data_IF_870327124464
#
_entry.id   IF_870327124464
#
_cell.length_a   1.000
_cell.length_b   1.000
_cell.length_c   1.000
_cell.angle_alpha   90.00
_cell.angle_beta   90.00
_cell.angle_gamma   90.00
#
_symmetry.space_group_name_H-M   'P 1'
#
loop_
_entity.id
_entity.type
_entity.pdbx_description
1 polymer ?
#
# COMPACT_ATOMS: atom_id res chain seq x y z
N UNK A 1 -27.66 49.59 20.89
CA UNK A 1 -26.14 48.89 20.46
C UNK A 1 -25.92 47.94 21.47
N UNK A 2 -26.37 47.38 21.10
CA UNK A 2 -25.93 45.39 21.39
C UNK A 2 -24.87 45.20 20.97
N UNK A 3 -23.71 44.77 21.69
CA UNK A 3 -22.57 44.41 21.49
C UNK A 3 -22.43 42.67 21.48
N UNK A 4 -22.35 41.79 20.40
CA UNK A 4 -22.34 40.50 19.86
C UNK A 4 -20.57 40.34 20.57
N UNK A 5 -20.71 39.46 21.70
CA UNK A 5 -19.47 38.68 21.91
C UNK A 5 -19.65 37.81 21.36
N UNK A 6 -18.07 37.61 20.25
CA UNK A 6 -17.62 36.18 19.37
C UNK A 6 -17.70 35.45 20.73
N UNK A 7 -17.53 33.74 20.71
CA UNK A 7 -17.06 33.03 21.73
C UNK A 7 -15.52 32.42 21.25
N UNK A 8 -14.40 33.06 22.39
CA UNK A 8 -13.26 32.29 21.97
C UNK A 8 -13.24 31.43 22.29
N UNK A 9 -12.31 31.15 21.28
CA UNK A 9 -11.86 29.63 21.28
C UNK A 9 -11.46 28.64 22.67
N UNK A 10 -11.49 27.84 22.66
CA UNK A 10 -10.99 26.69 24.29
C UNK A 10 -9.70 26.64 23.44
N UNK A 11 -8.89 26.79 24.04
CA UNK A 11 -7.17 25.68 23.89
C UNK A 11 -7.35 24.54 23.80
N UNK A 12 -6.43 23.82 22.97
CA UNK A 12 -6.52 22.13 22.88
C UNK A 12 -6.50 21.66 24.25
N UNK A 13 -7.19 21.39 24.92
CA UNK A 13 -6.81 20.22 26.31
C UNK A 13 -5.52 20.06 26.41
N UNK A 14 -5.34 20.12 27.55
CA UNK A 14 -3.82 19.22 27.95
C UNK A 14 -4.09 17.75 28.41
N UNK A 15 -2.67 17.38 28.01
CA UNK A 15 -3.58 15.62 28.39
C UNK A 15 -3.48 15.07 29.73
N UNK A 16 -4.76 14.77 29.45
CA UNK A 16 -5.41 13.63 30.51
C UNK A 16 -4.32 13.32 31.75
N UNK A 17 -3.86 13.23 32.95
CA UNK A 17 -2.64 12.39 33.73
C UNK A 17 -3.06 11.08 34.00
N UNK A 18 -4.60 10.69 33.60
CA UNK A 18 -5.16 9.45 33.88
C UNK A 18 -5.33 8.86 32.41
N UNK A 19 -4.79 9.09 31.78
CA UNK A 19 -4.44 8.22 30.64
C UNK A 19 -4.10 6.69 30.35
N UNK A 20 -4.27 5.65 30.90
CA UNK A 20 -4.18 4.47 31.64
C UNK A 20 -3.07 4.06 30.26
N UNK A 21 -2.05 3.87 30.47
CA UNK A 21 -0.83 3.36 29.42
C UNK A 21 -1.33 2.61 28.93
N UNK A 22 -1.65 1.88 27.51
CA UNK A 22 -1.64 1.44 26.57
C UNK A 22 -1.25 -0.14 27.14
N UNK A 23 -1.92 -0.92 27.19
CA UNK A 23 -1.33 -2.72 27.67
C UNK A 23 -1.57 -3.10 26.19
N UNK A 24 -0.43 -3.06 25.41
CA UNK A 24 -0.33 -4.03 24.30
C UNK A 24 0.17 -5.05 24.58
N UNK A 25 0.34 -5.83 25.48
CA UNK A 25 0.36 -6.98 25.82
C UNK A 25 -1.40 -7.83 26.20
N UNK A 26 -1.67 -7.21 26.62
CA UNK A 26 -3.30 -7.74 26.72
C UNK A 26 -3.95 -7.51 25.61
N UNK A 27 -3.96 -6.50 24.51
CA UNK A 27 -3.95 -6.11 23.29
C UNK A 27 -3.95 -6.96 22.00
N UNK A 28 -2.67 -7.73 22.66
CA UNK A 28 -2.49 -8.83 22.00
C UNK A 28 -2.48 -10.06 21.59
N UNK A 29 -2.96 -10.61 23.03
CA UNK A 29 -3.77 -11.58 23.19
C UNK A 29 -4.81 -12.04 22.79
N UNK A 30 -5.42 -10.95 22.17
CA UNK A 30 -7.02 -10.78 21.45
C UNK A 30 -7.04 -10.93 19.99
N UNK A 31 -5.94 -11.05 19.46
CA UNK A 31 -5.54 -10.93 18.13
C UNK A 31 -5.42 -11.88 17.54
N UNK A 32 -6.09 -12.29 16.07
CA UNK A 32 -6.54 -13.20 15.22
C UNK A 32 -4.80 -13.29 15.11
N UNK A 33 -4.30 -14.90 14.18
CA UNK A 33 -3.62 -14.87 13.73
C UNK A 33 -3.57 -15.03 12.44
N UNK A 34 -4.72 -14.51 11.49
CA UNK A 34 -4.37 -14.43 10.16
C UNK A 34 -3.70 -13.19 9.86
N UNK A 35 -3.29 -13.22 8.68
CA UNK A 35 -2.79 -11.89 7.83
C UNK A 35 -3.04 -10.14 8.19
N UNK A 36 -2.56 -9.50 7.90
CA UNK A 36 -3.18 -8.21 7.77
C UNK A 36 -2.55 -7.27 8.03
N UNK A 37 -2.68 -5.75 8.15
CA UNK A 37 -2.21 -4.80 8.65
C UNK A 37 -2.18 -3.84 9.89
N UNK A 38 -1.71 -3.47 10.85
CA UNK A 38 -1.53 -2.34 11.62
C UNK A 38 -1.04 -1.07 11.79
N UNK A 39 -1.76 -0.67 12.68
CA UNK A 39 -1.28 1.04 12.35
C UNK A 39 -1.32 1.39 14.31
N UNK A 40 -0.12 1.93 14.54
CA UNK A 40 -0.22 2.34 15.64
C UNK A 40 -0.05 3.87 15.79
N UNK A 41 -0.57 4.09 16.88
CA UNK A 41 -1.21 5.52 16.81
C UNK A 41 -0.72 6.12 18.54
N UNK A 42 -0.37 7.91 18.25
CA UNK A 42 0.57 7.98 19.82
C UNK A 42 -1.14 8.74 20.35
N UNK A 43 -0.65 9.17 21.66
CA UNK A 43 -1.52 10.45 22.28
C UNK A 43 -2.55 11.40 21.77
N UNK A 44 -2.11 11.72 20.28
CA UNK A 44 -2.37 12.68 19.57
C UNK A 44 -3.51 12.37 18.59
N UNK A 45 -3.59 10.76 18.24
CA UNK A 45 -3.99 10.25 17.65
C UNK A 45 -3.25 9.91 16.14
N UNK A 46 -2.32 10.63 16.22
CA UNK A 46 -1.25 10.35 14.98
C UNK A 46 -0.73 9.32 14.51
N UNK A 47 -0.74 8.74 12.85
CA UNK A 47 0.01 7.25 12.77
C UNK A 47 1.40 7.35 13.43
N UNK A 48 2.04 6.57 14.38
CA UNK A 48 3.58 6.54 14.63
C UNK A 48 3.54 5.76 13.48
N UNK A 49 3.17 4.56 13.05
CA UNK A 49 3.84 3.47 12.23
C UNK A 49 2.81 2.56 11.84
N UNK A 50 2.84 2.20 10.33
CA UNK A 50 2.40 1.28 9.95
C UNK A 50 3.03 -0.16 9.53
N UNK A 51 2.53 -1.53 9.81
CA UNK A 51 3.08 -2.73 9.23
C UNK A 51 2.42 -3.90 8.88
N UNK A 52 2.92 -4.45 8.10
CA UNK A 52 2.19 -6.09 7.37
C UNK A 52 2.21 -7.47 8.39
N UNK A 53 1.68 -8.31 8.47
CA UNK A 53 1.39 -9.26 9.03
C UNK A 53 1.28 -10.58 8.48
N UNK A 54 2.07 -11.41 8.49
CA UNK A 54 1.59 -12.83 8.03
C UNK A 54 0.54 -13.71 9.19
N UNK A 55 0.92 -13.06 10.53
CA UNK A 55 0.16 -12.94 11.76
C UNK A 55 0.13 -12.02 12.63
N UNK A 56 -1.13 -11.34 12.42
CA UNK A 56 -1.05 -10.06 13.15
C UNK A 56 -0.42 -10.70 14.68
N UNK A 57 -1.34 -11.54 15.13
CA UNK A 57 -0.84 -12.10 17.10
C UNK A 57 0.45 -12.28 16.79
N UNK A 58 1.18 -12.83 16.43
CA UNK A 58 2.10 -12.71 16.35
C UNK A 58 3.52 -11.89 16.66
N UNK A 59 3.35 -11.28 15.48
CA UNK A 59 3.96 -9.68 15.10
C UNK A 59 3.49 -8.80 16.13
N UNK A 60 2.38 -8.10 16.41
CA UNK A 60 2.06 -7.39 17.22
C UNK A 60 2.92 -7.34 19.06
N UNK A 61 2.46 -8.79 19.16
CA UNK A 61 3.15 -9.43 20.11
C UNK A 61 4.67 -9.21 20.47
N UNK A 62 5.61 -9.33 19.47
CA UNK A 62 6.98 -9.53 19.22
C UNK A 62 7.15 -7.53 19.88
N UNK A 63 6.43 -6.71 19.52
CA UNK A 63 6.82 -5.42 19.76
C UNK A 63 6.58 -4.86 21.79
N UNK A 64 6.08 -5.80 22.32
CA UNK A 64 5.85 -5.76 23.78
C UNK A 64 6.69 -7.12 24.56
N UNK A 65 7.54 -7.69 23.93
CA UNK A 65 8.99 -8.31 24.64
C UNK A 65 9.08 -7.64 25.13
N UNK A 66 10.27 -8.39 26.27
CA UNK A 66 11.17 -7.34 27.13
C UNK A 66 12.21 -6.92 26.58
N UNK A 67 12.96 -7.55 25.37
CA UNK A 67 14.46 -7.33 24.69
C UNK A 67 13.62 -6.65 23.30
N UNK A 68 13.96 -5.52 22.79
CA UNK A 68 13.62 -4.36 21.50
C UNK A 68 14.73 -4.57 20.78
N UNK A 69 14.61 -5.23 19.69
CA UNK A 69 15.64 -4.79 18.64
C UNK A 69 16.27 -3.34 18.21
N UNK A 70 15.98 -2.26 18.80
CA UNK A 70 16.80 -1.08 18.71
C UNK A 70 15.73 0.00 19.45
N UNK A 71 17.07 0.83 19.70
CA UNK A 71 16.01 2.53 20.74
C UNK A 71 15.47 3.08 19.91
N UNK A 72 15.39 2.62 18.64
CA UNK A 72 14.04 3.49 17.59
C UNK A 72 12.85 3.03 17.76
N UNK A 73 12.71 1.76 17.63
CA UNK A 73 11.45 0.62 18.18
C UNK A 73 11.11 1.07 19.87
N UNK A 74 11.73 0.97 20.76
CA UNK A 74 11.47 1.23 22.06
C UNK A 74 11.17 2.51 22.25
N UNK A 75 11.71 3.52 21.47
CA UNK A 75 10.96 4.94 21.34
C UNK A 75 10.13 5.16 21.14
N UNK A 76 9.39 4.41 19.55
CA UNK A 76 7.64 4.55 19.06
C UNK A 76 7.03 3.75 20.01
N UNK A 77 7.07 2.31 20.73
CA UNK A 77 6.38 1.32 21.27
C UNK A 77 6.04 2.31 22.52
N UNK A 78 7.17 3.06 23.35
CA UNK A 78 6.35 4.50 24.65
C UNK A 78 5.58 5.11 24.17
N UNK A 79 5.86 5.55 23.04
CA UNK A 79 4.62 6.46 22.36
C UNK A 79 3.35 6.13 22.11
N UNK A 80 3.14 4.66 22.18
CA UNK A 80 1.80 3.94 21.29
C UNK A 80 0.75 4.14 22.45
N UNK A 81 -0.20 4.81 21.99
CA UNK A 81 -1.82 4.80 23.09
C UNK A 81 -2.87 3.87 22.21
N UNK A 82 -2.61 3.63 20.85
CA UNK A 82 -3.69 2.81 20.66
C UNK A 82 -3.14 1.83 19.67
N UNK A 83 -3.51 0.96 19.11
CA UNK A 83 -3.26 -0.10 17.51
C UNK A 83 -4.67 0.00 17.00
N UNK A 84 -4.50 0.20 15.99
CA UNK A 84 -5.72 -0.64 15.18
C UNK A 84 -5.11 -1.91 13.89
N UNK A 85 -6.13 -2.88 13.96
CA UNK A 85 -5.80 -3.89 13.02
C UNK A 85 -6.32 -3.46 11.81
N UNK A 86 -6.42 -4.13 10.55
CA UNK A 86 -7.33 -4.58 9.40
C UNK A 86 -6.80 -5.75 9.28
N UNK A 87 -7.81 -6.75 9.22
CA UNK A 87 -7.60 -8.17 8.70
C UNK A 87 -7.77 -8.36 6.87
N UNK A 88 -6.48 -8.97 6.31
CA UNK A 88 -6.33 -9.33 5.10
C UNK A 88 -6.69 -10.96 5.01
N UNK A 89 -7.26 -11.13 3.91
CA UNK A 89 -7.32 -13.11 3.13
C UNK A 89 -5.87 -13.02 3.14
N UNK A 90 -5.18 -12.43 2.43
CA UNK A 90 -4.07 -13.12 1.82
C UNK A 90 -3.04 -12.08 2.73
N UNK A 91 -1.26 -12.50 2.63
CA UNK A 91 -0.37 -11.64 2.67
C UNK A 91 -0.28 -10.68 1.58
N UNK A 92 -0.31 -10.93 0.53
CA UNK A 92 -0.36 -9.88 -0.29
C UNK A 92 -1.55 -8.69 -0.64
N UNK A 93 -2.39 -8.30 -0.58
CA UNK A 93 -3.39 -7.67 -0.26
C UNK A 93 -2.97 -7.07 1.23
N UNK A 94 -2.08 -7.46 2.15
CA UNK A 94 -1.91 -7.17 3.31
C UNK A 94 0.02 -6.40 2.58
N UNK A 95 0.53 -6.65 2.25
CA UNK A 95 1.32 -6.17 1.40
C UNK A 95 0.87 -4.57 0.30
N UNK A 96 -0.32 -4.79 -0.14
CA UNK A 96 -0.27 -3.82 -0.99
C UNK A 96 -1.09 -2.91 0.09
N UNK A 97 -1.84 -2.88 1.06
CA UNK A 97 -2.82 -2.42 1.85
C UNK A 97 -1.48 -1.33 2.64
N UNK A 98 -0.62 -2.11 3.39
CA UNK A 98 0.80 -1.32 4.35
C UNK A 98 1.23 -0.58 3.30
N UNK A 99 1.84 -0.68 2.14
CA UNK A 99 1.92 0.27 1.06
C UNK A 99 1.56 1.83 0.81
N UNK A 100 0.27 1.44 0.53
CA UNK A 100 -0.77 2.27 0.41
C UNK A 100 -1.25 3.71 1.68
N UNK A 101 -1.48 2.77 2.98
CA UNK A 101 -1.15 3.39 3.97
C UNK A 101 -0.03 4.14 4.76
N UNK A 102 0.94 3.81 4.42
CA UNK A 102 2.76 4.33 4.13
C UNK A 102 2.49 5.69 3.48
N UNK A 103 2.17 5.54 2.11
CA UNK A 103 1.98 6.35 1.21
C UNK A 103 0.85 7.61 1.85
N UNK A 104 0.03 7.37 2.17
CA UNK A 104 -1.34 8.16 2.30
C UNK A 104 -0.94 9.13 3.63
N UNK A 105 -0.84 7.84 4.95
CA UNK A 105 -0.33 8.63 6.15
C UNK A 105 1.14 8.88 6.56
N UNK A 106 2.05 8.93 5.50
CA UNK A 106 3.28 9.19 6.25
C UNK A 106 3.74 8.86 7.37
N UNK A 107 3.96 7.70 7.87
CA UNK A 107 3.98 7.82 9.26
C UNK A 107 5.41 7.89 10.23
N UNK A 108 5.64 8.31 10.51
CA UNK A 108 6.89 9.16 11.69
C UNK A 108 8.27 7.88 11.59
N UNK A 109 7.87 6.91 11.81
CA UNK A 109 8.44 5.69 12.12
C UNK A 109 8.75 4.65 10.74
N UNK A 110 8.25 4.75 9.28
CA UNK A 110 8.19 4.14 8.73
C UNK A 110 9.27 4.67 8.10
N UNK A 111 10.33 4.33 7.34
CA UNK A 111 11.12 4.42 6.33
C UNK A 111 10.67 4.39 5.29
N UNK A 112 10.07 5.65 5.02
CA UNK A 112 9.84 6.19 3.44
C UNK A 112 11.15 5.74 2.53
N UNK A 113 10.83 4.32 1.74
CA UNK A 113 11.87 4.07 0.74
C UNK A 113 11.27 5.26 -0.02
N UNK A 114 12.65 6.03 -0.03
CA UNK A 114 12.43 7.02 -1.42
C UNK A 114 12.45 6.43 -2.84
N UNK A 115 12.77 4.99 -2.24
CA UNK A 115 12.36 3.76 -3.92
C UNK A 115 10.83 4.10 -4.27
N UNK A 116 10.62 4.98 -5.01
CA UNK A 116 9.25 5.18 -6.05
C UNK A 116 9.13 3.96 -6.71
N UNK A 117 9.15 2.53 -6.48
CA UNK A 117 8.66 1.09 -6.76
C UNK A 117 7.35 1.32 -6.84
N UNK A 118 6.72 1.61 -7.46
CA UNK A 118 5.44 1.18 -7.59
C UNK A 118 4.74 0.13 -7.45
N UNK A 119 4.09 -0.66 -7.40
CA UNK A 119 3.54 -1.70 -7.86
C UNK A 119 3.28 -1.82 -9.39
N UNK A 120 3.82 -3.14 -9.77
CA UNK A 120 2.79 -3.17 -11.52
C UNK A 120 1.83 -3.10 -11.43
N UNK A 121 1.28 -2.65 -12.84
CA UNK A 121 -0.29 -2.35 -13.33
C UNK A 121 -0.36 -2.63 -14.63
N UNK A 122 -1.35 -3.79 -15.16
CA UNK A 122 -1.27 -4.20 -16.41
C UNK A 122 -2.30 -2.92 -17.11
N UNK A 123 -1.74 -1.91 -17.95
CA UNK A 123 -2.33 -1.02 -18.97
C UNK A 123 -3.26 -1.30 -20.15
N UNK A 124 -4.39 -1.04 -20.19
CA UNK A 124 -5.10 -1.08 -21.83
C UNK A 124 -4.62 0.26 -21.80
N UNK A 125 -3.88 1.05 -22.89
CA UNK A 125 -3.61 1.99 -23.74
C UNK A 125 -4.90 2.77 -24.62
N UNK A 126 -5.51 4.04 -24.63
CA UNK A 126 -6.17 4.34 -25.10
C UNK A 126 -5.76 5.53 -26.07
N UNK A 127 -5.01 4.08 -27.14
CA UNK A 127 -4.12 5.13 -28.47
C UNK A 127 -5.66 3.82 -29.71
N UNK A 128 -5.53 4.32 -30.82
CA UNK A 128 -6.18 4.11 -31.75
C UNK A 128 -6.52 2.52 -31.93
N UNK A 129 -5.30 1.80 -31.76
CA UNK A 129 -5.47 0.70 -31.42
C UNK A 129 -5.04 0.15 -30.38
N UNK A 130 -5.73 0.36 -29.04
CA UNK A 130 -5.59 -0.46 -28.20
C UNK A 130 -4.89 -1.54 -27.59
N UNK A 131 -3.91 -1.75 -26.42
CA UNK A 131 -2.91 -2.79 -26.57
C UNK A 131 -2.79 -2.72 -25.04
N UNK A 132 -3.09 -4.09 -24.71
CA UNK A 132 -2.07 -4.75 -23.13
C UNK A 132 -0.75 -4.47 -23.17
N UNK A 133 0.03 -3.35 -22.10
CA UNK A 133 1.07 -3.37 -21.21
C UNK A 133 1.66 -3.64 -20.10
N UNK A 134 2.30 -3.73 -19.79
CA UNK A 134 3.34 -4.35 -18.15
C UNK A 134 3.39 -2.48 -18.17
N UNK A 135 2.94 -1.75 -16.92
CA UNK A 135 3.21 -0.54 -16.22
C UNK A 135 3.51 -0.53 -14.83
N UNK A 136 5.17 0.21 -15.19
CA UNK A 136 5.44 0.68 -13.59
C UNK A 136 5.95 2.23 -12.79
N UNK A 137 5.39 2.48 -11.93
CA UNK A 137 5.37 4.53 -11.92
C UNK A 137 4.77 5.02 -12.49
N UNK A 138 5.04 6.00 -12.29
CA UNK A 138 3.82 6.98 -12.67
C UNK A 138 3.16 6.93 -13.51
N UNK A 139 1.48 7.42 -13.76
CA UNK A 139 0.72 7.08 -14.83
C UNK A 139 0.74 7.62 -15.68
N UNK A 140 1.51 7.72 -16.47
CA UNK A 140 1.92 8.91 -17.33
C UNK A 140 1.45 8.28 -19.14
N UNK A 141 0.93 7.07 -19.54
CA UNK A 141 0.25 6.85 -20.45
C UNK A 141 -0.83 6.69 -20.54
N UNK A 142 -1.78 7.39 -21.53
CA UNK A 142 -3.09 7.25 -21.30
C UNK A 142 -3.50 6.35 -21.44
N UNK A 143 -4.97 6.13 -20.90
CA UNK A 143 -5.31 4.44 -20.57
C UNK A 143 -5.93 4.31 -19.21
N UNK A 144 -6.66 2.72 -19.61
CA UNK A 144 -7.57 1.84 -18.21
C UNK A 144 -6.09 1.54 -17.50
N UNK A 145 -5.68 1.17 -16.17
CA UNK A 145 -5.02 0.77 -15.27
C UNK A 145 -5.37 -0.63 -14.14
N UNK A 146 -5.13 -1.68 -14.67
CA UNK A 146 -5.77 -2.85 -13.70
C UNK A 146 -4.36 -3.01 -12.93
N UNK A 147 -4.86 -3.32 -11.80
CA UNK A 147 -4.18 -3.24 -10.36
C UNK A 147 -4.16 -2.32 -9.44
N UNK A 148 -2.93 -2.56 -8.17
CA UNK A 148 -1.78 -2.63 -8.42
C UNK A 148 -1.72 -4.57 -7.95
N UNK A 149 -0.68 -5.07 -8.89
CA UNK A 149 -0.41 -6.25 -8.51
C UNK A 149 0.83 -6.25 -7.56
N UNK A 150 1.06 -7.47 -7.03
CA UNK A 150 2.52 -7.71 -5.73
C UNK A 150 3.60 -8.44 -6.32
N UNK A 151 3.53 -9.04 -7.49
CA UNK A 151 4.61 -9.63 -8.37
C UNK A 151 4.31 -9.07 -10.00
N UNK A 152 5.54 -8.60 -10.16
CA UNK A 152 5.93 -8.34 -11.55
C UNK A 152 6.43 -9.72 -12.61
N UNK A 153 6.39 -10.67 -11.64
CA UNK A 153 7.09 -11.57 -12.73
C UNK A 153 5.29 -12.29 -13.09
N UNK A 154 4.43 -12.22 -12.44
CA UNK A 154 3.56 -13.01 -12.35
C UNK A 154 2.47 -12.22 -13.24
N UNK A 155 2.63 -10.67 -12.93
CA UNK A 155 1.72 -9.85 -14.74
C UNK A 155 2.63 -10.31 -15.56
N UNK A 156 3.91 -10.05 -15.89
CA UNK A 156 4.34 -10.53 -17.17
C UNK A 156 4.13 -12.26 -17.78
N UNK A 157 3.68 -13.07 -17.14
CA UNK A 157 3.19 -14.32 -17.19
C UNK A 157 2.07 -14.35 -17.61
N UNK A 158 0.93 -13.46 -16.89
CA UNK A 158 -0.04 -13.33 -17.34
C UNK A 158 0.01 -13.05 -18.64
N UNK A 159 0.49 -11.43 -19.07
CA UNK A 159 0.36 -10.99 -20.44
C UNK A 159 0.71 -11.42 -21.23
N UNK A 160 1.88 -12.31 -20.84
CA UNK A 160 2.29 -13.51 -22.49
C UNK A 160 1.69 -14.56 -22.56
N UNK A 161 0.26 -15.20 -21.52
CA UNK A 161 -0.52 -15.97 -22.18
C UNK A 161 -1.63 -15.18 -22.60
N UNK A 162 -2.17 -14.26 -22.31
CA UNK A 162 -3.47 -13.26 -23.06
C UNK A 162 -2.95 -13.08 -24.43
N UNK A 163 -1.64 -12.99 -24.72
CA UNK A 163 -1.47 -12.36 -26.20
C UNK A 163 -1.33 -13.78 -26.90
N UNK A 164 -0.68 -15.10 -26.52
CA UNK A 164 -0.70 -16.31 -26.35
C UNK A 164 -2.51 -16.10 -27.11
N UNK A 165 -3.10 -16.52 -25.83
CA UNK A 165 -4.78 -17.19 -25.94
C UNK A 165 -5.37 -16.24 -27.42
N UNK A 166 -5.08 -14.61 -26.73
CA UNK A 166 -6.39 -14.02 -27.37
C UNK A 166 -5.34 -13.26 -28.70
N UNK A 167 -4.62 -13.84 -28.98
CA UNK A 167 -3.78 -12.91 -30.20
C UNK A 167 -3.83 -11.67 -29.71
N UNK A 168 -3.84 -11.11 -28.99
CA UNK A 168 -3.63 -9.43 -28.79
C UNK A 168 -2.33 -8.59 -29.26
N UNK A 169 -2.47 -8.04 -29.92
CA UNK A 169 -1.45 -6.82 -30.46
C UNK A 169 -0.32 -6.29 -29.17
N UNK A 170 0.82 -6.61 -29.14
CA UNK A 170 2.22 -6.08 -27.91
C UNK A 170 2.62 -5.05 -28.84
N UNK A 171 2.67 -4.65 -29.85
CA UNK A 171 3.88 -3.56 -30.58
C UNK A 171 2.94 -2.29 -30.37
N UNK A 172 3.63 -0.98 -30.18
CA UNK A 172 3.02 0.17 -29.75
C UNK A 172 2.75 0.98 -31.60
N UNK A 173 2.01 1.80 -31.09
CA UNK A 173 1.25 2.09 -32.52
C UNK A 173 2.29 2.97 -33.71
N UNK A 174 3.65 3.70 -33.58
CA UNK A 174 4.34 4.00 -34.06
C UNK A 174 5.07 2.33 -34.60
N UNK A 175 4.93 1.62 -34.37
CA UNK A 175 5.48 0.11 -35.03
C UNK A 175 4.40 -0.29 -35.83
N UNK A 176 3.19 -0.56 -35.49
CA UNK A 176 2.17 -0.86 -36.19
C UNK A 176 1.40 -0.10 -37.52
N UNK A 177 1.73 1.47 -37.54
CA UNK A 177 1.72 1.77 -38.42
C UNK A 177 2.99 1.92 -39.94
N UNK A 178 4.06 2.03 -39.32
CA UNK A 178 5.01 1.98 -40.07
C UNK A 178 5.30 1.01 -40.90
N UNK A 179 4.16 0.13 -40.76
CA UNK A 179 4.54 -1.39 -41.15
C UNK A 179 3.76 -1.31 -42.69
N UNK A 180 5.22 -1.98 -44.21
CA UNK A 180 4.58 -2.43 -44.95
C UNK A 180 4.19 -3.90 -45.23
N UNK A 181 4.06 -4.63 -44.09
CA UNK A 181 3.88 -5.95 -43.97
C UNK A 181 3.54 -6.68 -43.14
N UNK A 182 3.17 -7.76 -42.69
CA UNK A 182 2.50 -7.97 -41.74
C UNK A 182 3.79 -9.11 -40.97
N UNK A 183 3.92 -8.78 -39.52
CA UNK A 183 5.27 -9.24 -38.42
C UNK A 183 5.49 -10.18 -38.54
N UNK A 184 6.68 -10.85 -37.73
CA UNK A 184 6.43 -12.14 -37.46
C UNK A 184 5.39 -12.86 -36.46
N UNK A 185 4.69 -12.10 -35.42
CA UNK A 185 3.60 -12.41 -34.40
C UNK A 185 2.46 -12.49 -35.49
N UNK A 186 2.28 -11.76 -36.55
CA UNK A 186 0.95 -12.25 -37.36
C UNK A 186 1.45 -13.23 -38.03
N UNK A 187 2.90 -13.72 -38.49
CA UNK A 187 2.82 -14.68 -39.31
C UNK A 187 2.28 -15.82 -38.45
N UNK A 188 3.08 -16.32 -37.26
CA UNK A 188 2.85 -17.38 -36.35
C UNK A 188 1.45 -17.64 -35.47
N UNK A 189 0.33 -16.40 -36.02
CA UNK A 189 -0.88 -16.36 -35.48
C UNK A 189 -1.09 -16.11 -34.18
N UNK A 190 0.03 -14.90 -33.37
CA UNK A 190 0.27 -14.65 -32.27
C UNK A 190 -0.46 -13.43 -31.69
N UNK A 191 -0.93 -12.96 -33.02
CA UNK A 191 -1.25 -10.97 -33.26
C UNK A 191 -2.08 -10.97 -34.37
#
# INVERSE_FOLDING_TARGET
MSQDELPTARPPGGADPDARSFDGRAFSRDLTPAPGVYRMLGGDGGVLYVGKAASLKKRVSSYFLKDLPSRRIALMVAQIAAIEVTVTRTESEALILENQLIKSLRPRYNVLLRDDKSYPHIVLTDETWPRLGFHRGPRAVPGRYFGPYPSSGAVRETLDLMFKLFKLRSCADSVFRNRSRPCLQHQIGRC
#
